data_IF_061502108807
#
_entry.id   IF_061502108807
#
_cell.length_a   1.000
_cell.length_b   1.000
_cell.length_c   1.000
_cell.angle_alpha   90.00
_cell.angle_beta   90.00
_cell.angle_gamma   90.00
#
_symmetry.space_group_name_H-M   'P 1'
#
loop_
_entity.id
_entity.type
_entity.pdbx_description
1 polymer ?
#
# COMPACT_ATOMS: atom_id res chain seq x y z
N UNK A 1 17.19 17.92 16.68
CA UNK A 1 15.91 18.89 15.15
C UNK A 1 15.79 18.67 13.89
N UNK A 2 17.24 18.74 13.25
CA UNK A 2 17.59 18.43 11.90
C UNK A 2 16.99 16.88 11.26
N UNK A 3 17.08 16.24 11.83
CA UNK A 3 16.90 14.44 11.50
C UNK A 3 15.16 14.32 11.11
N UNK A 4 14.47 15.40 12.48
CA UNK A 4 13.12 15.18 12.47
C UNK A 4 12.31 15.83 11.46
N UNK A 5 12.61 16.95 10.85
CA UNK A 5 12.90 17.72 9.73
C UNK A 5 12.88 17.14 8.52
N UNK A 6 13.88 16.25 8.55
CA UNK A 6 13.92 15.80 7.46
C UNK A 6 13.32 14.71 6.87
N UNK A 7 13.07 13.59 8.02
CA UNK A 7 12.06 12.22 8.35
C UNK A 7 10.60 13.55 7.96
N UNK A 8 10.54 13.79 8.38
CA UNK A 8 8.79 14.70 8.12
C UNK A 8 8.75 14.90 6.71
N UNK A 9 9.58 15.76 6.11
CA UNK A 9 9.59 16.46 4.60
C UNK A 9 9.68 14.98 3.93
N UNK A 10 10.30 14.02 3.75
CA UNK A 10 10.46 12.81 3.23
C UNK A 10 8.97 12.10 3.78
N UNK A 11 8.60 11.76 4.52
CA UNK A 11 7.28 11.08 4.85
C UNK A 11 6.17 11.67 4.11
N UNK A 12 6.64 13.31 4.15
CA UNK A 12 5.06 14.20 3.64
C UNK A 12 5.45 13.37 1.87
N UNK A 13 6.27 13.69 1.45
CA UNK A 13 6.74 13.53 -0.29
C UNK A 13 6.50 12.01 -0.68
N UNK A 14 7.17 11.28 0.31
CA UNK A 14 6.89 9.87 0.14
C UNK A 14 5.30 9.27 0.25
N UNK A 15 4.57 9.68 1.29
CA UNK A 15 3.19 9.85 1.64
C UNK A 15 2.50 10.44 0.63
N UNK A 16 2.88 11.30 -0.33
CA UNK A 16 1.69 12.12 -0.84
C UNK A 16 1.87 10.71 -2.53
N UNK A 17 3.23 10.69 -2.96
CA UNK A 17 3.81 10.03 -4.29
C UNK A 17 2.75 8.25 -4.00
N UNK A 18 2.78 8.09 -2.73
CA UNK A 18 1.90 6.75 -2.35
C UNK A 18 0.59 6.71 -2.64
N UNK A 19 -0.34 7.41 -2.50
CA UNK A 19 -1.90 8.25 -1.92
C UNK A 19 -1.86 8.46 -3.45
N UNK A 20 -0.62 8.87 -4.54
CA UNK A 20 -0.94 9.41 -5.95
C UNK A 20 -0.86 8.09 -6.84
N UNK A 21 -0.02 6.99 -6.66
CA UNK A 21 -0.22 5.73 -6.85
C UNK A 21 -1.01 4.51 -6.40
N UNK A 22 -2.21 5.01 -5.21
CA UNK A 22 -2.61 3.93 -4.78
C UNK A 22 -2.34 2.89 -4.66
N UNK A 23 -1.22 2.20 -4.44
CA UNK A 23 -0.53 0.64 -3.74
C UNK A 23 -0.30 0.87 -2.33
N UNK A 24 -0.78 2.03 -1.68
CA UNK A 24 -0.36 1.62 -0.20
C UNK A 24 1.07 1.34 -0.24
N UNK A 25 1.57 2.72 0.42
CA UNK A 25 2.81 3.44 0.54
C UNK A 25 3.59 2.39 1.03
N UNK A 26 3.77 1.40 1.40
CA UNK A 26 4.79 0.02 2.03
C UNK A 26 5.93 0.04 1.28
N UNK A 27 5.69 -0.06 -0.62
CA UNK A 27 6.45 -0.02 -1.99
C UNK A 27 7.73 0.93 -1.34
N UNK A 28 7.27 2.04 -0.81
CA UNK A 28 7.48 3.30 -1.60
C UNK A 28 8.32 3.44 0.08
N UNK A 29 7.70 3.51 0.94
CA UNK A 29 8.31 3.95 2.46
C UNK A 29 9.24 2.98 3.25
N UNK A 30 9.53 1.62 2.77
CA UNK A 30 10.85 0.48 3.31
C UNK A 30 11.86 1.11 2.39
N UNK A 31 12.10 1.30 1.39
CA UNK A 31 13.44 1.92 0.90
C UNK A 31 13.64 3.19 1.44
N UNK A 32 12.55 4.15 1.37
CA UNK A 32 12.94 5.61 1.52
C UNK A 32 13.64 5.53 3.52
N UNK A 33 12.56 4.57 4.38
CA UNK A 33 13.36 4.34 5.72
C UNK A 33 14.77 3.95 5.80
N UNK A 34 15.17 2.81 4.92
CA UNK A 34 16.14 2.07 4.91
C UNK A 34 17.48 3.13 4.32
N UNK A 35 17.52 3.70 3.02
CA UNK A 35 18.21 4.64 2.30
C UNK A 35 18.67 5.67 2.99
N UNK A 36 17.49 6.65 3.51
CA UNK A 36 17.57 8.04 3.74
C UNK A 36 17.41 8.25 5.56
N UNK A 37 17.26 7.44 6.74
CA UNK A 37 16.85 7.28 7.67
C UNK A 37 18.18 6.39 8.31
N UNK A 38 19.10 5.25 7.60
CA UNK A 38 19.90 4.37 7.85
C UNK A 38 19.38 3.05 8.95
N UNK A 39 17.93 3.08 8.92
CA UNK A 39 17.51 2.20 9.71
C UNK A 39 18.09 0.91 9.03
N UNK A 40 18.11 0.02 10.11
CA UNK A 40 18.01 -1.58 9.99
C UNK A 40 16.70 -2.25 9.46
N UNK A 41 17.22 -2.99 8.59
CA UNK A 41 16.26 -3.50 7.79
C UNK A 41 14.55 -3.58 8.43
N UNK A 42 14.98 -4.42 9.69
CA UNK A 42 13.40 -4.62 10.24
C UNK A 42 12.95 -3.88 10.83
N UNK A 43 13.94 -2.50 11.36
CA UNK A 43 13.47 -0.96 11.89
C UNK A 43 12.96 -0.74 10.68
N UNK A 44 12.80 -0.70 9.55
CA UNK A 44 12.74 0.27 8.62
C UNK A 44 10.72 -0.40 8.08
N UNK A 45 10.97 -2.04 8.06
CA UNK A 45 9.43 -2.66 7.47
C UNK A 45 9.06 -2.23 9.36
N UNK A 46 9.20 -2.51 10.17
CA UNK A 46 8.28 -2.27 11.19
C UNK A 46 7.45 -0.82 11.37
N UNK A 47 8.75 0.18 10.68
CA UNK A 47 8.04 1.58 11.13
C UNK A 47 6.85 1.85 9.43
N UNK A 48 6.76 1.55 8.55
CA UNK A 48 6.62 1.31 7.60
C UNK A 48 4.96 0.53 7.69
N UNK A 49 4.84 -0.33 8.50
CA UNK A 49 3.90 -1.40 8.89
C UNK A 49 2.88 -0.17 9.78
N UNK A 50 3.61 0.32 10.57
CA UNK A 50 2.86 1.48 11.68
C UNK A 50 2.15 2.73 10.86
N UNK A 51 2.65 2.92 9.95
CA UNK A 51 2.23 4.01 8.91
C UNK A 51 1.20 3.72 8.24
N UNK A 52 1.61 2.30 7.61
CA UNK A 52 0.37 1.74 6.93
C UNK A 52 -1.25 1.80 7.27
N UNK A 53 -1.38 1.63 8.92
CA UNK A 53 -2.13 1.38 9.56
C UNK A 53 -3.25 2.49 9.73
N UNK A 54 -2.90 3.84 10.04
CA UNK A 54 -3.41 4.55 10.09
C UNK A 54 -4.08 5.80 8.29
N UNK A 55 -3.13 5.67 7.28
CA UNK A 55 -3.23 5.43 6.14
C UNK A 55 -4.10 4.69 5.70
N UNK A 56 -4.15 3.24 6.22
CA UNK A 56 -5.46 2.38 5.48
C UNK A 56 -6.55 2.75 5.78
N UNK A 57 -6.63 3.09 7.17
CA UNK A 57 -8.00 3.70 8.04
C UNK A 57 -8.65 4.80 7.33
N UNK A 58 -8.02 5.78 7.07
CA UNK A 58 -8.11 7.01 5.94
C UNK A 58 -8.69 6.50 4.94
N UNK A 59 -8.12 5.64 4.57
CA UNK A 59 -8.15 5.37 2.87
C UNK A 59 -10.31 4.58 3.04
N UNK A 60 -10.08 3.53 3.90
CA UNK A 60 -11.44 3.02 4.21
C UNK A 60 -12.64 3.98 4.62
N UNK A 61 -12.15 4.64 5.23
CA UNK A 61 -13.24 5.86 5.76
C UNK A 61 -13.72 7.16 4.29
N UNK A 62 -12.84 7.18 3.89
CA UNK A 62 -13.04 7.87 2.43
C UNK A 62 -13.85 6.68 1.47
N UNK A 63 -13.61 5.71 1.51
CA UNK A 63 -14.23 4.44 0.08
C UNK A 63 -15.39 4.20 0.95
N UNK A 64 -16.16 4.14 2.18
CA UNK A 64 -17.14 3.81 3.19
C UNK A 64 -17.79 4.97 2.66
N UNK A 65 -17.39 6.31 2.85
CA UNK A 65 -18.30 8.12 2.55
C UNK A 65 -18.99 7.90 0.99
N UNK A 66 -18.09 6.70 0.04
CA UNK A 66 -18.22 6.86 -1.39
C UNK A 66 -19.52 5.82 -1.72
N UNK A 67 -19.94 4.99 -0.57
CA UNK A 67 -20.57 4.08 -0.86
C UNK A 67 -20.01 2.66 -1.95
N UNK A 68 -18.84 2.90 -1.91
CA UNK A 68 -17.63 1.94 -3.07
C UNK A 68 -17.55 0.21 -2.76
N UNK A 69 -17.68 0.15 -1.41
CA UNK A 69 -17.32 -0.91 -0.35
C UNK A 69 -18.08 -2.32 -0.88
N UNK A 70 -17.98 -3.25 -1.26
CA UNK A 70 -18.60 -4.50 -1.39
C UNK A 70 -17.71 -5.17 -0.01
N UNK A 71 -18.78 -5.28 0.95
CA UNK A 71 -18.37 -5.75 2.34
C UNK A 71 -17.89 -7.38 2.43
N UNK A 72 -18.22 -7.95 1.24
CA UNK A 72 -18.17 -9.66 0.72
C UNK A 72 -16.72 -9.55 0.92
N UNK A 73 -16.23 -8.73 0.10
CA UNK A 73 -14.63 -8.78 -0.90
C UNK A 73 -13.65 -8.41 0.67
N UNK A 74 -14.40 -7.40 1.04
CA UNK A 74 -14.05 -6.66 2.36
C UNK A 74 -13.24 -7.28 3.30
N UNK A 75 -14.27 -8.40 3.92
CA UNK A 75 -14.18 -9.34 4.60
C UNK A 75 -13.55 -10.55 4.96
N UNK A 76 -13.61 -11.08 3.67
CA UNK A 76 -12.99 -12.35 2.87
C UNK A 76 -11.70 -12.18 2.87
N UNK A 77 -11.46 -10.65 2.55
CA UNK A 77 -9.94 -10.02 2.59
C UNK A 77 -9.35 -9.58 3.71
N UNK A 78 -10.18 -9.44 4.35
CA UNK A 78 -9.42 -8.99 6.18
C UNK A 78 -9.29 -10.31 6.67
N UNK A 79 -10.00 -11.56 6.67
CA UNK A 79 -9.56 -12.64 7.16
C UNK A 79 -8.64 -13.24 6.55
N UNK A 80 -8.60 -13.25 5.01
CA UNK A 80 -7.30 -14.05 4.54
C UNK A 80 -6.14 -13.06 4.68
N UNK A 81 -5.90 -11.83 4.90
CA UNK A 81 -4.67 -11.22 5.18
C UNK A 81 -4.49 -11.54 6.58
N UNK A 82 -5.06 -11.08 7.40
CA UNK A 82 -5.09 -11.77 8.86
C UNK A 82 -4.24 -12.90 9.53
N UNK A 83 -5.05 -14.23 8.65
CA UNK A 83 -4.64 -15.45 8.75
C UNK A 83 -3.16 -15.80 8.40
N UNK A 84 -2.48 -15.49 7.07
CA UNK A 84 -1.25 -15.24 6.50
C UNK A 84 -0.56 -14.54 6.91
N UNK A 85 -1.09 -12.96 7.56
CA UNK A 85 0.31 -12.45 8.21
C UNK A 85 0.73 -12.78 9.52
N UNK A 86 0.06 -13.80 10.24
CA UNK A 86 0.17 -14.70 11.26
C UNK A 86 0.93 -15.29 11.71
N UNK A 87 0.61 -16.38 9.93
CA UNK A 87 1.50 -17.42 9.42
C UNK A 87 3.03 -16.97 9.09
N UNK A 88 2.88 -16.20 8.58
CA UNK A 88 4.43 -15.09 8.23
C UNK A 88 5.31 -14.33 8.48
N UNK A 89 4.60 -13.54 9.88
CA UNK A 89 5.12 -12.72 10.73
C UNK A 89 6.17 -13.95 11.88
N UNK A 90 5.79 -15.17 12.00
CA UNK A 90 6.88 -15.99 12.85
C UNK A 90 7.80 -16.73 11.50
N UNK A 91 7.52 -17.00 10.15
CA UNK A 91 8.41 -17.39 9.69
C UNK A 91 9.75 -16.50 9.30
N UNK A 92 9.34 -14.73 9.32
CA UNK A 92 9.77 -13.83 9.21
C UNK A 92 11.20 -13.64 10.02
N UNK A 93 10.47 -13.60 11.53
CA UNK A 93 11.55 -13.18 12.30
C UNK A 93 12.87 -14.46 12.62
N UNK A 94 12.86 -15.43 12.06
CA UNK A 94 14.06 -15.98 11.57
C UNK A 94 15.14 -16.17 10.74
N UNK A 95 14.97 -14.82 10.22
CA UNK A 95 15.42 -14.47 8.97
C UNK A 95 16.76 -13.40 9.19
N UNK A 96 17.89 -13.61 9.09
CA UNK A 96 18.82 -12.20 9.22
C UNK A 96 18.60 -11.37 8.15
N UNK A 97 18.63 -10.26 8.72
CA UNK A 97 18.55 -8.69 8.09
C UNK A 97 18.92 -8.61 6.50
N UNK A 98 20.61 -9.36 6.19
CA UNK A 98 20.78 -9.55 4.74
C UNK A 98 19.58 -10.21 3.93
N UNK A 99 19.00 -11.54 3.90
CA UNK A 99 18.35 -12.24 3.75
C UNK A 99 17.01 -11.38 3.58
N UNK A 100 16.30 -10.54 4.32
CA UNK A 100 15.38 -9.83 4.25
C UNK A 100 15.55 -8.54 3.15
N UNK A 101 16.28 -7.87 2.93
CA UNK A 101 16.69 -6.75 2.39
C UNK A 101 16.88 -7.52 1.10
N UNK A 102 17.71 -9.12 0.63
CA UNK A 102 17.85 -9.46 -1.05
C UNK A 102 16.47 -9.77 -1.16
N UNK A 103 14.82 -10.19 -0.14
CA UNK A 103 14.36 -10.65 -0.89
C UNK A 103 13.32 -9.03 -0.87
N UNK A 104 13.20 -8.52 -0.64
CA UNK A 104 12.28 -7.16 -0.61
C UNK A 104 13.14 -6.14 -1.87
N UNK A 105 14.34 -6.13 -2.08
CA UNK A 105 14.60 -6.00 -2.98
C UNK A 105 14.75 -6.56 -4.39
N UNK A 106 14.34 -7.88 -4.34
CA UNK A 106 13.95 -8.71 -5.70
C UNK A 106 11.94 -8.59 -5.98
N UNK A 107 11.52 -8.40 -4.68
CA UNK A 107 10.28 -7.84 -4.66
C UNK A 107 10.04 -6.86 -5.52
N UNK A 108 10.93 -5.71 -5.11
CA UNK A 108 10.74 -4.64 -5.81
C UNK A 108 10.95 -4.28 -6.93
N UNK A 109 12.25 -5.09 -7.64
CA UNK A 109 12.84 -5.18 -9.06
C UNK A 109 11.65 -5.98 -9.43
N UNK A 110 10.69 -7.04 -9.28
CA UNK A 110 9.74 -7.45 -9.93
C UNK A 110 8.45 -6.69 -9.69
N UNK A 111 8.20 -5.71 -9.17
CA UNK A 111 7.17 -4.92 -9.40
C UNK A 111 7.13 -4.19 -9.92
N UNK A 112 8.16 -3.13 -10.41
CA UNK A 112 8.55 -2.23 -11.10
C UNK A 112 9.06 -3.13 -12.50
N UNK A 113 9.87 -3.72 -12.98
CA UNK A 113 9.34 -4.51 -14.30
C UNK A 113 7.86 -4.86 -14.81
N UNK A 114 7.25 -5.77 -13.60
CA UNK A 114 5.42 -5.51 -13.87
C UNK A 114 4.66 -4.27 -14.66
N UNK A 115 5.23 -3.68 -13.26
CA UNK A 115 4.43 -2.39 -13.85
C UNK A 115 5.00 -1.58 -15.42
N UNK A 116 6.26 -1.51 -15.44
CA UNK A 116 7.00 -1.55 -17.04
C UNK A 116 5.97 -2.21 -18.37
N UNK A 117 5.78 -3.32 -18.04
CA UNK A 117 5.02 -4.15 -18.99
C UNK A 117 3.58 -4.50 -18.67
N UNK A 118 2.75 -3.87 -17.52
CA UNK A 118 1.83 -3.31 -17.78
C UNK A 118 0.94 -2.33 -18.01
N UNK A 119 0.63 -2.71 -19.26
CA UNK A 119 -0.37 -1.41 -19.97
C UNK A 119 -1.40 -0.49 -19.27
N UNK A 120 -1.22 0.79 -18.33
CA UNK A 120 -1.63 1.41 -17.50
C UNK A 120 -3.41 1.99 -17.97
N UNK A 121 -4.20 0.74 -18.24
CA UNK A 121 -5.42 0.67 -19.02
C UNK A 121 -6.36 0.28 -18.64
N UNK A 122 -6.97 0.48 -17.16
CA UNK A 122 -8.11 -0.17 -16.71
C UNK A 122 -8.75 0.31 -15.23
N UNK A 123 -8.20 1.62 -15.26
CA UNK A 123 -9.20 2.55 -13.84
C UNK A 123 -9.91 3.22 -14.26
N UNK A 124 -10.03 4.02 -15.52
CA UNK A 124 -10.88 4.74 -15.53
C UNK A 124 -12.18 4.58 -16.52
N UNK A 125 -12.85 3.20 -16.43
CA UNK A 125 -13.64 3.27 -17.50
C UNK A 125 -14.78 2.22 -16.26
N UNK A 126 -14.99 2.43 -15.60
CA UNK A 126 -16.31 2.20 -14.51
C UNK A 126 -17.21 3.24 -14.47
N UNK A 127 -16.99 4.38 -14.70
CA UNK A 127 -17.85 5.71 -14.87
C UNK A 127 -18.89 5.78 -16.06
N UNK A 128 -19.75 4.33 -15.82
CA UNK A 128 -20.35 4.38 -16.68
C UNK A 128 -21.69 5.28 -16.86
N UNK A 129 -22.08 5.89 -17.70
CA UNK A 129 -23.35 6.54 -16.76
C UNK A 129 -25.04 5.53 -16.46
N UNK A 130 -25.20 6.09 -15.14
CA UNK A 130 -26.61 5.23 -15.17
C UNK A 130 -27.42 6.02 -15.63
N UNK A 131 -27.80 4.82 -16.72
CA UNK A 131 -28.82 5.24 -17.70
C UNK A 131 -30.20 5.66 -17.01
N UNK A 132 -30.92 6.97 -17.28
CA UNK A 132 -31.78 7.57 -17.03
C UNK A 132 -32.85 6.77 -16.97
N UNK A 133 -33.50 6.06 -15.61
CA UNK A 133 -35.10 5.14 -15.82
C UNK A 133 -36.36 5.65 -16.39
N UNK A 134 -36.05 7.09 -16.39
CA UNK A 134 -37.41 7.40 -17.39
C UNK A 134 -37.97 7.94 -18.75
N UNK A 135 -37.39 7.06 -19.52
CA UNK A 135 -37.48 7.14 -21.04
C UNK A 135 -38.77 6.01 -21.14
N UNK A 136 -38.97 5.51 -20.66
CA UNK A 136 -40.19 4.25 -21.10
C UNK A 136 -41.41 4.69 -20.32
N UNK A 137 -42.30 5.63 -20.25
CA UNK A 137 -43.71 5.97 -19.92
C UNK A 137 -44.30 6.82 -20.92
N UNK A 138 -43.79 6.72 -22.60
CA UNK A 138 -44.88 7.57 -23.74
C UNK A 138 -44.65 6.42 -24.50
#
# INVERSE_FOLDING_TARGET
MKFLLISLGIGITAGVLAALCGVGGGVIMVPAFGLLLGLDQKHALATSMAVIVPTAIAATAQHVKNDLIDWRVAIVTAIAATLTSYFVADTVKQFRNETLTRIFAIVIIVFGVMMLVTPTTKSAQKAEPVADPTAESR
#
